data_IF_818139219286
#
_entry.id   IF_818139219286
#
_cell.length_a   1.000
_cell.length_b   1.000
_cell.length_c   1.000
_cell.angle_alpha   90.00
_cell.angle_beta   90.00
_cell.angle_gamma   90.00
#
_symmetry.space_group_name_H-M   'P 1'
#
loop_
_entity.id
_entity.type
_entity.pdbx_description
1 polymer ?
#
# COMPACT_ATOMS: atom_id res chain seq x y z
N UNK A 1 -3.62 5.75 10.69
CA UNK A 1 -3.31 7.69 10.46
C UNK A 1 -4.07 7.58 9.17
N UNK A 2 -4.70 9.00 8.86
CA UNK A 2 -5.28 9.12 7.49
C UNK A 2 -3.97 9.40 6.64
N UNK A 3 -4.35 8.24 5.45
CA UNK A 3 -3.74 8.78 4.05
C UNK A 3 -4.10 9.57 3.60
N UNK A 4 -3.37 10.00 3.23
CA UNK A 4 -2.84 11.32 1.83
C UNK A 4 -2.34 11.21 0.75
N UNK A 5 -2.62 12.03 0.14
CA UNK A 5 -1.34 12.49 -1.15
C UNK A 5 -1.46 14.04 -1.51
N UNK A 6 -0.34 14.26 -1.02
CA UNK A 6 0.16 15.69 -1.88
C UNK A 6 1.64 15.92 -2.77
N UNK A 7 1.37 16.55 -3.24
CA UNK A 7 3.07 17.06 -4.07
C UNK A 7 3.19 15.82 -4.50
N UNK A 8 2.67 14.33 -5.15
CA UNK A 8 2.83 13.49 -5.68
C UNK A 8 3.56 12.48 -5.01
N UNK A 9 3.30 12.54 -3.70
CA UNK A 9 4.09 11.36 -2.48
C UNK A 9 2.88 11.50 -1.53
N UNK A 10 2.57 10.20 -1.45
CA UNK A 10 1.75 9.62 -0.49
C UNK A 10 2.34 9.45 1.04
N UNK A 11 1.03 10.10 2.03
CA UNK A 11 1.89 10.47 3.87
C UNK A 11 0.57 9.91 4.47
N UNK A 12 1.53 9.71 5.84
CA UNK A 12 0.66 9.33 6.86
C UNK A 12 1.25 10.47 8.09
N UNK A 13 0.30 11.48 8.52
CA UNK A 13 1.09 12.24 9.46
C UNK A 13 2.21 12.94 9.55
N UNK A 14 2.53 13.60 7.93
CA UNK A 14 3.63 13.68 7.28
C UNK A 14 4.82 12.83 7.34
N UNK A 15 4.63 11.77 7.04
CA UNK A 15 5.96 10.70 7.37
C UNK A 15 5.23 10.35 5.75
N UNK A 16 5.89 10.24 4.94
CA UNK A 16 6.40 10.11 3.19
C UNK A 16 6.39 8.47 3.54
N UNK A 17 5.52 7.86 2.80
CA UNK A 17 5.09 6.47 2.41
C UNK A 17 5.43 6.09 1.04
N UNK A 18 6.12 5.55 0.86
CA UNK A 18 6.64 4.78 -0.77
C UNK A 18 6.15 3.63 -0.84
N UNK A 19 5.23 3.68 -1.65
CA UNK A 19 4.51 2.10 -2.09
C UNK A 19 4.85 2.04 -3.17
N UNK A 20 5.88 2.41 -4.04
CA UNK A 20 6.87 2.22 -5.54
C UNK A 20 6.97 3.26 -6.70
N UNK A 21 7.38 2.89 -7.29
CA UNK A 21 7.38 3.98 -8.55
C UNK A 21 5.85 3.89 -9.20
N UNK A 22 5.67 5.63 -9.00
CA UNK A 22 4.30 5.67 -9.98
C UNK A 22 3.72 4.72 -11.30
N UNK A 23 4.78 4.30 -12.05
CA UNK A 23 4.21 3.76 -13.52
C UNK A 23 4.49 1.68 -12.80
N UNK A 24 4.82 1.59 -12.09
CA UNK A 24 4.90 0.33 -11.67
C UNK A 24 3.27 0.08 -10.63
N UNK A 25 2.88 1.04 -10.12
CA UNK A 25 1.00 1.60 -8.97
C UNK A 25 0.48 1.32 -10.31
N UNK A 26 0.58 1.94 -11.43
CA UNK A 26 -0.29 1.99 -12.54
C UNK A 26 -0.58 0.91 -13.69
N UNK A 27 0.34 0.06 -13.50
CA UNK A 27 1.00 -0.93 -14.25
C UNK A 27 0.53 -2.40 -13.81
N UNK A 28 0.28 -2.56 -12.60
CA UNK A 28 0.48 -3.66 -11.81
C UNK A 28 -1.03 -4.15 -11.53
N UNK A 29 -1.64 -5.20 -12.18
CA UNK A 29 -2.62 -5.34 -11.02
C UNK A 29 -2.54 -6.16 -9.52
N UNK A 30 -3.31 -5.78 -8.50
CA UNK A 30 -3.05 -5.58 -7.16
C UNK A 30 -3.24 -7.50 -7.15
N UNK A 31 -2.75 -7.77 -5.83
CA UNK A 31 -2.37 -8.82 -5.25
C UNK A 31 -3.78 -9.13 -4.07
N UNK A 32 -4.76 -8.01 -3.80
CA UNK A 32 -5.43 -8.12 -2.97
C UNK A 32 -6.72 -6.46 -3.53
N UNK A 33 -7.54 -7.22 -2.73
CA UNK A 33 -8.75 -5.94 -2.40
C UNK A 33 -8.27 -5.15 -1.52
N UNK A 34 -7.46 -4.03 -1.29
CA UNK A 34 -6.68 -3.32 -0.19
C UNK A 34 -7.79 -2.11 0.56
N UNK A 35 -8.87 -1.78 -0.65
CA UNK A 35 -9.44 -0.76 0.12
C UNK A 35 -10.94 -0.87 0.27
N UNK A 36 -11.32 -2.67 0.25
CA UNK A 36 -12.27 -3.00 0.33
C UNK A 36 -13.89 -2.98 -0.03
N UNK A 37 -13.58 -2.24 -1.55
CA UNK A 37 -14.57 -2.05 -2.87
C UNK A 37 -15.37 -3.70 -3.55
N UNK A 38 -14.07 -4.47 -2.82
CA UNK A 38 -14.88 -6.15 -3.90
C UNK A 38 -14.04 -6.27 -5.15
N UNK A 39 -13.60 -5.08 -5.71
CA UNK A 39 -12.64 -5.16 -7.01
C UNK A 39 -11.06 -5.74 -6.89
N UNK A 40 -11.04 -6.00 -8.09
CA UNK A 40 -9.50 -6.33 -7.86
C UNK A 40 -8.82 -5.52 -9.22
N UNK A 41 -8.12 -4.26 -8.62
CA UNK A 41 -7.72 -3.08 -9.89
C UNK A 41 -6.27 -3.23 -9.64
N UNK A 42 -5.72 -1.84 -10.69
CA UNK A 42 -4.32 -1.56 -10.66
C UNK A 42 -4.07 -1.56 -9.07
N UNK A 43 -2.90 -1.50 -8.70
CA UNK A 43 -1.70 -1.22 -7.33
C UNK A 43 -2.42 0.40 -6.90
N UNK A 44 -2.16 1.67 -8.01
CA UNK A 44 -2.73 2.78 -8.28
C UNK A 44 -4.45 2.60 -7.58
N UNK A 45 -5.53 2.01 -8.42
CA UNK A 45 -6.52 2.66 -7.85
C UNK A 45 -7.01 2.30 -6.65
N UNK A 46 -6.77 0.69 -5.94
CA UNK A 46 -6.34 0.41 -4.78
C UNK A 46 -6.09 1.05 -3.21
N UNK A 47 -4.91 1.93 -4.09
CA UNK A 47 -4.20 3.67 -3.18
C UNK A 47 -5.24 4.28 -3.19
N UNK A 48 -6.15 4.43 -3.95
CA UNK A 48 -6.68 5.59 -4.22
C UNK A 48 -8.01 5.57 -3.54
N UNK A 49 -8.41 4.51 -3.41
CA UNK A 49 -9.60 4.11 -2.64
C UNK A 49 -9.38 4.01 -1.03
N UNK A 50 -8.27 3.68 -0.88
CA UNK A 50 -7.31 4.32 0.45
C UNK A 50 -7.55 6.09 0.79
N UNK A 51 -7.51 6.73 0.40
CA UNK A 51 -7.18 7.98 -0.01
C UNK A 51 -8.15 8.84 1.15
N UNK A 52 -7.73 9.65 2.32
CA UNK A 52 -8.74 10.38 3.75
C UNK A 52 -9.26 9.02 4.12
N UNK A 53 -8.93 7.83 4.19
CA UNK A 53 -9.40 6.65 5.23
C UNK A 53 -8.30 6.75 5.77
N UNK A 54 -8.25 5.68 7.52
CA UNK A 54 -7.81 5.46 8.48
C UNK A 54 -7.13 4.28 8.04
N UNK A 55 -6.16 4.08 7.74
CA UNK A 55 -5.20 2.80 7.65
C UNK A 55 -3.58 2.07 8.38
N UNK A 56 -3.38 1.46 8.86
CA UNK A 56 -2.49 0.70 9.58
C UNK A 56 -1.06 0.69 8.71
N UNK A 57 -0.10 0.42 8.89
CA UNK A 57 1.04 0.12 7.92
C UNK A 57 2.01 -0.22 8.82
N UNK A 58 3.10 -1.28 8.80
CA UNK A 58 3.73 -2.45 9.31
C UNK A 58 5.00 -1.84 7.73
N UNK A 59 6.67 -2.08 8.01
CA UNK A 59 7.28 -2.23 7.15
C UNK A 59 8.42 -1.32 7.90
N UNK A 60 9.44 -1.24 6.71
CA UNK A 60 10.56 -0.77 7.36
C UNK A 60 10.71 0.89 6.58
N UNK A 61 12.03 1.03 7.49
CA UNK A 61 12.48 2.92 6.75
C UNK A 61 13.76 2.42 5.88
N UNK A 62 13.34 3.12 4.72
CA UNK A 62 14.77 3.20 3.64
C UNK A 62 14.90 4.76 3.32
N UNK A 63 15.88 5.40 4.29
CA UNK A 63 16.09 6.99 4.37
C UNK A 63 14.75 7.36 5.27
N UNK A 64 14.24 8.69 4.21
CA UNK A 64 13.48 9.16 5.26
C UNK A 64 12.37 8.63 4.82
N UNK A 65 12.33 7.80 3.56
CA UNK A 65 11.06 7.31 3.23
C UNK A 65 10.73 5.82 4.36
N UNK A 66 9.01 5.54 4.84
CA UNK A 66 8.44 4.73 4.95
C UNK A 66 8.13 3.47 4.09
N UNK A 67 8.19 2.15 3.93
CA UNK A 67 8.52 1.20 2.94
C UNK A 67 7.04 -0.03 3.52
N UNK A 68 6.18 -0.14 3.21
CA UNK A 68 4.96 -0.76 3.69
C UNK A 68 5.30 -2.22 3.23
N UNK A 69 5.33 -3.26 4.25
CA UNK A 69 5.33 -4.37 4.22
C UNK A 69 3.68 -5.14 4.18
N UNK A 70 2.75 -4.39 4.74
CA UNK A 70 1.34 -4.86 4.98
C UNK A 70 0.64 -3.20 4.56
N UNK A 71 -0.71 -3.46 4.50
CA UNK A 71 -1.67 -2.37 4.64
C UNK A 71 -2.87 -3.18 5.17
N UNK A 72 -3.28 -2.50 6.49
CA UNK A 72 -4.42 -3.14 7.28
C UNK A 72 -4.08 -4.74 7.24
N UNK A 73 -2.88 -4.93 7.69
CA UNK A 73 -2.58 -6.41 7.75
C UNK A 73 -2.55 -7.47 6.89
N UNK A 74 -3.11 -6.98 5.80
CA UNK A 74 -2.94 -7.38 4.35
C UNK A 74 -1.60 -7.46 3.50
N UNK A 75 -0.65 -8.12 2.94
CA UNK A 75 0.78 -8.25 2.35
C UNK A 75 0.65 -7.43 1.47
N UNK A 76 1.49 -6.18 1.11
CA UNK A 76 1.77 -5.20 0.60
C UNK A 76 2.76 -5.73 -0.56
N UNK A 77 3.74 -6.23 -0.12
CA UNK A 77 5.54 -6.64 -0.63
C UNK A 77 5.54 -8.04 -0.09
N UNK A 78 6.19 -8.93 -1.07
CA UNK A 78 6.58 -10.44 -0.78
C UNK A 78 5.71 -11.15 -0.50
N UNK A 79 5.78 -12.18 -0.51
CA UNK A 79 5.17 -13.41 -0.17
C UNK A 79 4.15 -13.57 0.57
N UNK A 80 2.91 -13.63 0.11
CA UNK A 80 2.11 -14.63 1.13
C UNK A 80 2.80 -15.69 1.63
N UNK A 81 2.75 -16.10 3.32
CA UNK A 81 3.67 -17.47 3.52
C UNK A 81 2.82 -18.68 2.91
N UNK A 82 4.28 -19.28 2.49
CA UNK A 82 3.49 -20.70 1.64
C UNK A 82 2.59 -21.17 3.02
N UNK A 83 1.63 -21.55 2.92
CA UNK A 83 0.85 -22.25 3.60
C UNK A 83 1.97 -23.61 4.02
N UNK A 84 2.46 -24.18 5.15
CA UNK A 84 3.07 -25.09 5.43
C UNK A 84 2.87 -26.48 4.88
N UNK A 85 3.69 -27.21 3.74
CA UNK A 85 3.24 -28.23 3.18
C UNK A 85 2.81 -29.06 3.99
N UNK A 86 1.45 -29.98 3.77
CA UNK A 86 0.99 -30.49 4.76
C UNK A 86 1.28 -32.20 4.23
#
# INVERSE_FOLDING_TARGET
>A
GILEYENGSYTINEQEIFFGPAGMLFNKVARSDYDRDGQIESMYYELQGLLGKEVNLDGFYKGEAFIPAHIDGIWYRGMAPQPPHL
#
